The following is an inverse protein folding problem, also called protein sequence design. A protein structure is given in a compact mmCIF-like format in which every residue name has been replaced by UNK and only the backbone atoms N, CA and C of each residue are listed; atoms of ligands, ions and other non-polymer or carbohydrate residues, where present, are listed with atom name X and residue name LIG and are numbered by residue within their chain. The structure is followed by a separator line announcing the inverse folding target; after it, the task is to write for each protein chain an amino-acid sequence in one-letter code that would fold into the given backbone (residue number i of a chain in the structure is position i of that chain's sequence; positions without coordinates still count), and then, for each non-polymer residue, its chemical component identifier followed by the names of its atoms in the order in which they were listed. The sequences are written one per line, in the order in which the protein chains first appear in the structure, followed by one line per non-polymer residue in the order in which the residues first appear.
data_IF_518262460509
#
_entry.id   IF_518262460509
#
_cell.length_a   1.000
_cell.length_b   1.000
_cell.length_c   1.000
_cell.angle_alpha   90.00
_cell.angle_beta   90.00
_cell.angle_gamma   90.00
#
_symmetry.space_group_name_H-M   'P 1'
#
loop_
_entity.id
_entity.type
_entity.pdbx_description
1 polymer ?
#
# COMPACT_ATOMS: atom_id res chain seq x y z
N UNK A 1 -2.83 14.03 1.06
CA UNK A 1 -2.68 13.71 2.18
C UNK A 1 -1.41 14.24 3.25
N UNK A 2 -0.47 14.10 4.27
CA UNK A 2 0.14 14.94 5.07
C UNK A 2 1.38 13.66 5.14
N UNK A 3 2.47 13.57 5.54
CA UNK A 3 3.67 12.76 5.37
C UNK A 3 3.27 11.56 6.81
N UNK A 4 3.01 12.48 7.75
CA UNK A 4 2.71 11.37 9.06
C UNK A 4 1.56 10.69 9.11
N UNK A 5 0.19 11.38 8.54
CA UNK A 5 -0.70 10.49 8.20
C UNK A 5 -0.78 9.89 7.16
N UNK A 6 -0.15 9.55 6.24
CA UNK A 6 0.06 9.01 5.09
C UNK A 6 1.09 7.69 5.68
N UNK A 7 1.94 7.95 6.61
CA UNK A 7 2.33 6.96 6.97
C UNK A 7 2.23 6.07 8.32
N UNK A 8 1.08 6.88 9.27
CA UNK A 8 0.43 6.25 10.21
C UNK A 8 -0.82 5.09 9.53
N UNK A 9 -1.43 5.60 8.45
CA UNK A 9 -2.42 4.62 8.04
C UNK A 9 -1.65 3.64 7.41
N UNK A 10 -0.86 3.80 6.40
CA UNK A 10 -0.09 2.40 6.01
C UNK A 10 0.47 1.53 6.92
N UNK A 11 1.00 2.46 8.02
CA UNK A 11 1.71 1.02 9.22
C UNK A 11 0.26 0.55 10.34
N UNK A 12 -0.64 1.48 10.33
CA UNK A 12 -1.80 0.67 10.54
C UNK A 12 -2.99 -0.56 9.77
N UNK A 13 -2.41 -0.16 8.69
CA UNK A 13 -2.65 -1.56 7.31
C UNK A 13 -2.46 -2.13 7.17
N UNK A 14 -1.01 -3.01 7.11
CA UNK A 14 -0.23 -3.85 6.94
C UNK A 14 -0.42 -4.85 6.14
N UNK A 15 -1.79 -5.26 6.53
CA UNK A 15 -2.17 -6.33 5.40
C UNK A 15 -3.38 -6.38 4.65
N UNK A 16 -3.91 -5.19 4.74
CA UNK A 16 -5.10 -4.25 3.53
C UNK A 16 -5.18 -4.36 2.29
N UNK A 17 -5.00 -5.29 1.36
CA UNK A 17 -4.47 -5.35 0.12
C UNK A 17 -5.78 -4.65 -0.89
N UNK A 18 -7.15 -4.72 -0.26
CA UNK A 18 -8.38 -4.25 -0.93
C UNK A 18 -8.39 -2.99 -0.83
N UNK A 19 -8.89 -2.13 -1.61
CA UNK A 19 -8.89 -1.16 -1.77
C UNK A 19 -8.06 -0.14 -2.75
N UNK A 20 -7.72 1.29 -2.71
CA UNK A 20 -7.46 1.65 -3.91
C UNK A 20 -5.83 2.94 -2.69
N UNK A 21 -5.24 3.31 -3.33
CA UNK A 21 -4.30 4.19 -2.27
C UNK A 21 -4.21 5.05 -3.36
N UNK A 22 -3.85 6.73 -2.66
CA UNK A 22 -3.66 7.95 -3.33
C UNK A 22 -2.47 8.35 -3.36
N UNK A 23 -1.95 8.90 -4.59
CA UNK A 23 -0.70 9.51 -4.54
C UNK A 23 0.04 10.13 -3.44
N UNK A 24 -0.44 10.63 -2.77
CA UNK A 24 0.46 10.98 -1.39
C UNK A 24 0.31 10.18 -0.72
N UNK A 25 -0.69 9.24 -0.21
CA UNK A 25 -0.18 7.88 0.43
C UNK A 25 0.49 7.21 0.36
N UNK A 26 0.40 6.70 -0.76
CA UNK A 26 1.92 6.05 -1.76
C UNK A 26 3.40 6.77 -1.47
N UNK A 27 3.46 8.34 -2.16
CA UNK A 27 4.84 8.87 -2.36
C UNK A 27 5.44 9.08 -0.77
N UNK A 28 4.43 9.48 -0.06
CA UNK A 28 5.11 9.68 1.44
C UNK A 28 5.51 9.02 1.98
N UNK A 29 4.30 7.72 1.71
CA UNK A 29 5.08 6.41 2.51
C UNK A 29 6.28 5.88 2.54
N UNK A 30 6.63 6.22 0.43
CA UNK A 30 8.01 5.73 0.14
C UNK A 30 9.10 6.36 0.58
N UNK A 31 8.65 7.86 0.50
CA UNK A 31 10.06 8.63 1.13
C UNK A 31 10.65 8.10 2.15
N UNK A 32 9.28 7.97 3.15
CA UNK A 32 9.52 8.12 5.12
C UNK A 32 10.32 6.64 4.62
N UNK A 33 9.59 5.64 3.98
CA UNK A 33 10.35 4.25 4.11
C UNK A 33 11.98 4.38 3.90
N UNK A 34 12.03 4.53 2.62
CA UNK A 34 13.59 5.10 2.37
C UNK A 34 14.05 5.60 3.33
N UNK A 35 14.09 6.69 4.17
CA UNK A 35 14.69 7.42 4.42
C UNK A 35 15.06 6.64 6.01
N UNK A 36 14.12 5.97 6.55
CA UNK A 36 14.16 5.15 7.27
C UNK A 36 15.22 4.19 7.34
N UNK A 37 15.07 3.14 6.29
CA UNK A 37 16.20 2.34 5.68
C UNK A 37 17.38 2.88 5.54
N UNK A 38 17.56 3.89 4.89
CA UNK A 38 18.78 4.88 4.74
C UNK A 38 19.22 4.80 6.10
N UNK A 39 18.59 5.70 6.88
CA UNK A 39 19.71 5.88 8.30
C UNK A 39 19.76 4.61 9.09
N UNK A 40 18.91 3.61 9.29
CA UNK A 40 19.26 2.40 9.73
C UNK A 40 20.42 1.61 8.76
N UNK A 41 20.45 1.85 7.76
CA UNK A 41 21.71 1.12 6.74
C UNK A 41 23.15 1.88 7.51
N UNK A 42 23.21 3.47 8.02
CA UNK A 42 24.48 3.67 8.00
C UNK A 42 24.47 3.38 9.83
N UNK A 43 23.19 3.27 10.86
CA UNK A 43 23.09 2.89 12.05
C UNK A 43 24.10 1.30 11.99
N UNK A 44 23.39 0.73 10.94
CA UNK A 44 24.03 -0.87 10.82
C UNK A 44 25.47 -0.73 10.22
N UNK A 45 25.98 0.29 9.81
CA UNK A 45 27.58 -0.19 9.02
C UNK A 45 28.42 0.68 10.28
N UNK A 46 28.31 1.42 11.62
CA UNK A 46 28.89 2.18 12.39
C UNK A 46 29.46 0.78 13.16
N UNK A 47 29.26 0.20 13.78
CA UNK A 47 30.03 -0.85 14.61
C UNK A 47 31.06 -1.78 13.72
N UNK A 48 30.53 -2.18 12.13
CA UNK A 48 31.41 -2.86 11.28
C UNK A 48 32.53 -2.28 10.99
N UNK A 49 32.44 -1.00 11.06
CA UNK A 49 33.40 0.28 10.68
C UNK A 49 34.40 0.30 11.85
N UNK A 50 33.83 0.43 12.96
CA UNK A 50 34.83 0.59 14.34
C UNK A 50 35.38 -0.55 14.52
N UNK A 51 34.86 -2.27 14.50
CA UNK A 51 35.75 -3.07 14.55
C UNK A 51 36.63 -3.49 13.71
N UNK A 52 36.35 -2.78 12.45
CA UNK A 52 37.13 -3.09 10.97
C UNK A 52 38.78 -2.23 11.55
N UNK A 53 38.43 -0.71 12.03
CA UNK A 53 39.20 0.09 12.42
C UNK A 53 40.14 -0.60 13.46
N UNK A 54 39.46 -0.96 14.53
CA UNK A 54 40.02 -1.68 16.05
C UNK A 54 41.06 -2.41 15.55
N UNK A 55 40.80 -3.32 14.17
CA UNK A 55 41.55 -4.48 13.90
C UNK A 55 42.48 -3.89 13.41
N UNK A 56 42.42 -2.80 12.60
CA UNK A 56 43.82 -2.62 11.47
C UNK A 56 44.77 -2.03 12.56
N UNK A 57 44.27 -0.89 13.57
CA UNK A 57 45.87 -0.46 14.59
C UNK A 57 46.27 -1.59 15.58
N UNK A 58 45.40 -2.94 15.98
CA UNK A 58 45.87 -4.06 16.41
C UNK A 58 46.95 -4.51 15.76
N UNK A 59 47.55 -4.45 14.61
CA UNK A 59 48.69 -5.09 13.97
C UNK A 59 47.78 -6.57 14.15
N UNK A 60 48.71 -7.91 12.82
CA UNK A 60 48.36 -9.24 13.15
C UNK A 60 48.14 -9.78 14.42
N UNK A 61 47.51 -9.10 15.37
CA UNK A 61 46.89 -10.26 16.75
C UNK A 61 46.11 -11.28 15.91
N UNK A 62 46.34 -12.08 16.62
CA UNK A 62 45.45 -14.31 16.67
C UNK A 62 44.35 -13.25 16.60
N UNK A 63 43.58 -13.52 15.62
CA UNK A 63 41.85 -13.22 15.50
C UNK A 63 41.12 -14.47 16.17
N UNK A 64 41.53 -14.90 17.44
CA UNK A 64 40.47 -15.89 18.24
C UNK A 64 40.52 -15.10 19.66
N UNK A 65 40.46 -14.12 20.31
CA UNK A 65 40.18 -13.52 21.15
C UNK A 65 38.94 -13.14 21.30
N UNK A 66 38.68 -13.64 22.86
CA UNK A 66 36.90 -13.93 23.07
C UNK A 66 35.96 -12.72 23.57
N UNK A 67 36.99 -11.20 22.71
CA UNK A 67 36.11 -10.05 22.58
C UNK A 67 35.90 -9.93 20.90
N UNK A 68 36.54 -10.89 20.00
CA UNK A 68 35.77 -10.94 18.48
C UNK A 68 34.90 -11.69 18.94
N UNK A 69 34.39 -12.76 18.87
CA UNK A 69 33.56 -13.79 19.49
C UNK A 69 32.24 -12.91 20.51
N UNK A 70 32.37 -12.52 21.01
CA UNK A 70 31.38 -11.39 21.80
C UNK A 70 30.88 -10.72 20.98
N UNK A 71 31.16 -9.56 20.19
CA UNK A 71 31.76 -9.04 18.52
C UNK A 71 30.44 -9.36 17.83
N UNK A 72 30.74 -10.49 17.32
CA UNK A 72 30.12 -11.36 16.42
C UNK A 72 28.35 -11.35 16.93
N UNK A 73 29.15 -12.06 18.20
CA UNK A 73 27.30 -12.47 18.32
C UNK A 73 26.56 -11.46 19.05
N UNK A 74 27.05 -10.21 19.15
CA UNK A 74 26.15 -9.11 19.36
C UNK A 74 25.96 -8.14 17.95
N UNK A 75 26.79 -8.58 16.86
CA UNK A 75 26.75 -8.06 15.68
C UNK A 75 25.22 -9.29 14.74
N UNK A 76 25.41 -10.28 14.94
CA UNK A 76 24.33 -11.41 14.38
C UNK A 76 23.11 -10.96 15.40
N UNK A 77 23.31 -10.88 16.79
CA UNK A 77 22.17 -11.13 17.16
C UNK A 77 21.02 -9.43 16.62
N UNK A 78 22.02 -8.55 17.02
CA UNK A 78 21.35 -6.59 16.32
C UNK A 78 20.81 -7.18 14.71
N UNK A 79 21.76 -7.66 13.74
CA UNK A 79 21.18 -8.12 12.47
C UNK A 79 19.66 -9.12 12.51
N UNK A 80 19.66 -10.23 13.44
CA UNK A 80 18.58 -10.65 13.71
C UNK A 80 17.02 -9.99 13.91
N UNK A 81 17.10 -9.02 15.59
CA UNK A 81 16.27 -8.76 15.85
C UNK A 81 16.05 -7.45 14.26
N UNK A 82 16.84 -7.04 13.71
CA UNK A 82 16.01 -5.46 12.90
C UNK A 82 15.43 -6.21 11.82
N UNK A 83 15.37 -7.67 11.30
CA UNK A 83 15.27 -8.24 10.28
C UNK A 83 14.12 -8.13 10.63
N UNK A 84 13.56 -8.87 12.07
CA UNK A 84 12.50 -8.85 12.36
C UNK A 84 11.37 -7.84 12.61
N UNK A 85 11.56 -6.55 13.27
CA UNK A 85 11.25 -4.98 12.95
C UNK A 85 10.78 -4.67 11.95
N UNK A 86 11.73 -5.00 10.76
CA UNK A 86 11.59 -4.52 9.38
C UNK A 86 10.52 -5.18 8.09
N UNK A 87 10.01 -6.34 9.03
CA UNK A 87 8.47 -7.30 8.24
C UNK A 87 7.81 -6.05 8.40
N UNK A 88 6.96 -5.76 9.56
CA UNK A 88 5.84 -5.03 9.67
C UNK A 88 6.07 -3.63 8.55
N UNK A 89 6.44 -2.93 8.24
CA UNK A 89 6.97 -1.86 7.45
C UNK A 89 7.42 -2.54 6.16
N UNK A 90 7.56 -3.34 5.71
CA UNK A 90 8.06 -4.41 4.53
C UNK A 90 6.57 -4.75 4.08
N UNK A 91 5.74 -5.68 4.92
CA UNK A 91 4.26 -5.67 4.20
C UNK A 91 3.52 -4.78 4.48
N UNK A 92 3.81 -3.30 4.99
CA UNK A 92 3.41 -1.89 4.86
C UNK A 92 3.58 -1.70 3.78
N UNK A 93 4.46 -2.00 2.96
CA UNK A 93 4.90 -0.90 1.07
C UNK A 93 4.13 -1.83 0.96
N UNK A 94 4.43 -3.50 0.76
CA UNK A 94 3.53 -3.94 -0.27
C UNK A 94 2.11 -4.23 -0.27
N UNK A 95 1.65 -3.83 0.79
CA UNK A 95 -0.11 -3.60 0.91
C UNK A 95 -0.27 -2.21 0.07
N UNK A 96 0.55 -1.54 0.47
CA UNK A 96 0.15 0.39 -0.27
C UNK A 96 0.34 0.05 -1.82
N UNK A 97 1.69 -0.83 -2.34
CA UNK A 97 1.97 -0.73 -3.71
C UNK A 97 0.50 -1.44 -4.46
N UNK A 98 0.39 -2.33 -3.86
CA UNK A 98 -0.71 -3.61 -4.87
C UNK A 98 -1.87 -2.11 -4.15
N UNK A 99 -2.55 -1.46 -3.30
CA UNK A 99 -3.68 -0.56 -3.36
C UNK A 99 -3.64 0.52 -4.35
N UNK A 100 -1.87 0.92 -4.58
CA UNK A 100 -1.68 1.92 -5.39
C UNK A 100 -1.83 1.76 -7.11
N UNK A 101 -1.37 0.17 -7.46
CA UNK A 101 -1.88 -0.60 -8.80
C UNK A 101 -3.24 -0.81 -9.20
N UNK A 102 -3.85 -1.22 -8.17
CA UNK A 102 -5.10 -0.93 -7.74
C UNK A 102 -6.13 0.62 -8.15
N UNK A 103 -5.46 1.82 -7.43
CA UNK A 103 -6.39 2.60 -8.45
C UNK A 103 -5.91 2.87 -10.01
N UNK A 104 -5.13 3.00 -11.11
CA UNK A 104 -5.18 2.62 -12.00
C UNK A 104 -5.96 1.34 -13.03
N UNK A 105 -6.62 0.86 -11.79
CA UNK A 105 -7.29 -0.41 -12.41
C UNK A 105 -6.53 -1.88 -12.48
N UNK A 106 -4.95 -1.67 -12.32
CA UNK A 106 -4.24 -3.30 -12.39
C UNK A 106 -4.53 -4.13 -11.26
N UNK A 107 -4.28 -5.11 -11.83
CA UNK A 107 -4.47 -6.05 -9.96
C UNK A 107 -2.89 -6.24 -9.46
N UNK A 108 -3.54 -6.09 -8.30
CA UNK A 108 -1.77 -6.69 -7.55
C UNK A 108 -0.78 -7.39 -8.26
N UNK A 109 -1.03 -8.54 -9.01
CA UNK A 109 -0.03 -9.44 -9.88
C UNK A 109 1.24 -8.52 -10.51
N UNK A 110 0.37 -7.60 -10.91
CA UNK A 110 1.53 -6.13 -11.72
C UNK A 110 2.54 -5.92 -11.02
N UNK A 111 2.58 -6.21 -9.13
CA UNK A 111 3.90 -5.77 -8.48
C UNK A 111 5.19 -6.95 -9.54
N UNK A 112 4.91 -8.40 -9.84
CA UNK A 112 5.75 -8.83 -10.58
C UNK A 112 6.90 -8.69 -11.07
N UNK A 113 6.29 -7.41 -12.35
CA UNK A 113 7.03 -7.04 -13.71
C UNK A 113 7.93 -6.70 -13.04
N UNK A 114 8.41 -5.90 -11.93
CA UNK A 114 9.07 -5.39 -10.92
C UNK A 114 11.14 -6.36 -10.50
N UNK A 115 10.35 -7.87 -10.94
CA UNK A 115 11.48 -9.04 -10.82
C UNK A 115 12.11 -8.75 -12.10
N UNK A 116 11.60 -8.29 -13.07
CA UNK A 116 12.42 -7.95 -14.59
C UNK A 116 13.35 -6.74 -14.27
N UNK A 117 14.92 -7.05 -14.18
CA UNK A 117 15.22 -5.98 -14.07
C UNK A 117 15.08 -4.84 -14.86
N UNK A 118 15.65 -3.58 -14.23
CA UNK A 118 15.35 -2.10 -15.51
C UNK A 118 13.98 -1.99 -16.29
N UNK A 119 13.54 -2.73 -17.01
CA UNK A 119 12.49 -2.57 -17.85
C UNK A 119 11.47 -2.97 -16.77
N UNK A 120 11.23 -3.62 -16.18
CA UNK A 120 9.49 -4.05 -15.52
C UNK A 120 10.16 -3.25 -14.26
N UNK A 121 11.30 -2.63 -13.75
CA UNK A 121 11.33 -1.90 -12.63
C UNK A 121 10.51 -0.15 -12.83
N UNK A 122 11.22 -0.07 -14.66
CA UNK A 122 10.74 1.28 -15.19
C UNK A 122 9.19 1.40 -15.61
N UNK A 123 8.91 0.56 -16.00
CA UNK A 123 7.18 -0.34 -16.41
C UNK A 123 6.19 0.23 -14.99
N UNK A 124 6.55 -0.82 -13.75
CA UNK A 124 6.04 -0.45 -12.52
C UNK A 124 6.51 0.70 -12.02
N UNK A 125 7.41 1.44 -12.13
CA UNK A 125 7.56 2.83 -11.65
C UNK A 125 6.58 3.82 -12.40
N UNK A 126 6.21 3.83 -13.61
CA UNK A 126 5.62 4.57 -14.20
C UNK A 126 4.12 4.10 -13.92
N UNK A 127 3.64 3.33 -13.51
CA UNK A 127 2.32 2.73 -13.00
C UNK A 127 2.24 3.35 -11.89
N UNK A 128 2.84 3.75 -10.78
CA UNK A 128 3.20 4.29 -9.66
C UNK A 128 2.91 5.30 -9.73
N UNK A 129 3.28 6.03 -10.97
CA UNK A 129 3.80 7.93 -10.82
C UNK A 129 2.37 8.26 -11.43
N UNK A 130 1.83 7.69 -12.27
CA UNK A 130 0.75 8.21 -13.62
C UNK A 130 -0.29 8.26 -12.53
N UNK A 131 -1.32 9.10 -12.41
CA UNK A 131 -2.76 9.50 -12.22
C UNK A 131 -3.61 8.28 -11.90
N UNK A 132 -4.11 7.98 -11.38
CA UNK A 132 -5.20 6.80 -10.95
C UNK A 132 -6.84 6.91 -11.31
N UNK A 133 -7.71 6.20 -11.93
CA UNK A 133 -8.27 6.94 -12.38
C UNK A 133 -9.71 7.87 -11.57
N UNK A 134 -9.97 8.64 -12.32
CA UNK A 134 -11.09 9.92 -11.83
C UNK A 134 -11.61 9.05 -10.83
N UNK A 135 -12.93 8.29 -11.88
CA UNK A 135 -14.02 7.72 -11.50
C UNK A 135 -13.64 6.04 -10.21
N UNK A 136 -14.96 5.54 -9.96
CA UNK A 136 -15.30 4.40 -9.67
C UNK A 136 -14.68 3.30 -10.24
N UNK A 137 -13.94 1.99 -10.31
CA UNK A 137 -13.64 1.02 -10.46
C UNK A 137 -13.43 -0.15 -10.32
N UNK A 138 -12.78 -0.80 -10.29
CA UNK A 138 -13.81 -2.29 -9.67
C UNK A 138 -12.64 -2.62 -8.14
N UNK A 139 -12.01 -1.82 -8.08
CA UNK A 139 -11.11 -1.68 -6.86
C UNK A 139 -12.02 -0.92 -5.49
N UNK A 140 -13.01 0.08 -6.13
CA UNK A 140 -13.84 0.98 -5.26
C UNK A 140 -13.84 2.15 -5.78
N UNK A 141 -14.38 3.13 -4.94
CA UNK A 141 -14.22 4.49 -4.87
C UNK A 141 -12.53 5.16 -5.03
N UNK A 142 -12.73 6.60 -5.72
CA UNK A 142 -11.42 7.21 -5.98
C UNK A 142 -11.14 7.34 -3.59
N UNK A 143 -9.83 7.21 -4.33
CA UNK A 143 -9.14 7.62 -3.01
C UNK A 143 -9.62 9.25 -2.48
N UNK A 144 -10.34 9.46 -1.01
CA UNK A 144 -10.73 10.87 -0.91
C UNK A 144 -11.43 11.66 -2.11
N UNK A 145 -12.01 10.89 -2.83
CA UNK A 145 -13.59 10.98 -3.77
C UNK A 145 -15.04 11.70 -2.66
N UNK A 146 -15.42 12.09 -3.03
CA UNK A 146 -16.97 12.34 -2.29
C UNK A 146 -17.42 10.66 -2.13
N UNK A 147 -18.03 10.12 -0.86
CA UNK A 147 -18.39 9.29 -0.43
C UNK A 147 -19.62 8.84 -1.60
N UNK A 148 -19.16 7.60 -1.65
CA UNK A 148 -20.05 6.84 -2.91
C UNK A 148 -21.43 7.92 -2.32
N UNK A 149 -22.14 8.49 -3.43
CA UNK A 149 -23.82 8.45 -3.47
C UNK A 149 -24.43 7.43 -3.14
N UNK A 150 -24.55 6.36 -2.40
CA UNK A 150 -26.08 5.68 -2.60
C UNK A 150 -26.53 5.77 -3.91
N UNK A 151 -26.65 4.65 -5.08
CA UNK A 151 -27.54 4.86 -5.75
C UNK A 151 -28.49 4.97 -5.60
N UNK A 152 -29.26 6.51 -5.89
CA UNK A 152 -30.60 6.85 -4.97
C UNK A 152 -31.64 5.66 -6.26
N UNK A 153 -31.76 4.75 -5.57
CA UNK A 153 -32.92 4.25 -5.86
C UNK A 153 -33.88 5.08 -5.83
N UNK A 154 -34.14 5.48 -7.36
CA UNK A 154 -35.00 6.29 -7.87
C UNK A 154 -36.47 6.40 -7.16
N UNK A 155 -36.77 7.34 -6.17
CA UNK A 155 -37.23 7.19 -5.08
C UNK A 155 -38.81 7.09 -5.31
N UNK A 156 -39.19 5.89 -4.77
CA UNK A 156 -40.61 4.99 -5.41
C UNK A 156 -41.44 6.82 -5.74
N UNK A 157 -41.67 6.26 -6.55
CA UNK A 157 -42.79 7.92 -7.05
C UNK A 157 -43.75 7.96 -5.98
N UNK A 158 -44.39 9.40 -5.68
CA UNK A 158 -44.91 9.50 -4.37
C UNK A 158 -46.52 8.91 -4.56
N UNK A 159 -46.61 9.17 -5.72
CA UNK A 159 -47.62 8.65 -6.46
C UNK A 159 -47.77 7.24 -6.91
N UNK A 160 -47.68 5.70 -6.81
CA UNK A 160 -47.82 4.94 -8.12
C UNK A 160 -48.34 4.78 -9.30
N UNK A 161 -49.13 5.52 -9.52
CA UNK A 161 -49.89 5.94 -10.61
C UNK A 161 -48.51 6.53 -11.62
N UNK A 162 -48.08 7.76 -11.14
CA UNK A 162 -47.02 8.18 -11.70
C UNK A 162 -45.94 7.23 -12.40
N UNK A 163 -45.64 5.98 -11.61
CA UNK A 163 -44.96 5.11 -12.87
C UNK A 163 -45.09 4.53 -14.15
N UNK A 164 -46.79 4.92 -14.02
CA UNK A 164 -47.33 4.67 -15.65
C UNK A 164 -47.49 5.77 -16.62
N UNK A 165 -47.10 5.99 -17.48
CA UNK A 165 -47.38 7.10 -18.35
C UNK A 165 -48.18 6.89 -19.53
N UNK A 166 -48.64 5.58 -19.75
CA UNK A 166 -49.13 5.12 -20.86
C UNK A 166 -50.80 5.10 -19.98
N UNK A 167 -51.56 5.14 -21.27
CA UNK A 167 -53.14 4.85 -20.80
C UNK A 167 -53.08 3.17 -20.87
N UNK A 168 -52.31 2.59 -21.56
CA UNK A 168 -52.50 0.96 -21.69
C UNK A 168 -52.17 0.17 -20.21
N UNK A 169 -50.81 1.33 -19.94
CA UNK A 169 -50.77 0.40 -18.62
C UNK A 169 -51.04 0.89 -17.04
N UNK A 170 -52.06 2.77 -17.28
CA UNK A 170 -53.69 2.07 -16.31
C UNK A 170 -54.18 1.12 -16.69
N UNK A 171 -54.49 0.87 -17.61
CA UNK A 171 -55.92 -0.60 -17.97
C UNK A 171 -54.95 -1.44 -17.64
N UNK A 172 -54.03 -2.26 -17.78
CA UNK A 172 -53.65 -2.92 -17.27
C UNK A 172 -53.22 -3.55 -15.59
N UNK A 173 -52.84 -2.19 -14.66
CA UNK A 173 -53.18 -1.93 -13.55
C UNK A 173 -54.00 -2.17 -12.96
N UNK A 174 -55.43 -1.60 -13.56
CA UNK A 174 -57.02 -1.68 -13.10
C UNK A 174 -57.33 -3.30 -13.46
N UNK A 175 -57.07 -3.86 -14.56
CA UNK A 175 -57.57 -5.16 -14.97
C UNK A 175 -57.15 -6.23 -13.61
N UNK A 176 -55.50 -5.89 -13.23
CA UNK A 176 -54.35 -6.99 -12.61
C UNK A 176 -55.32 -6.72 -11.24
N UNK A 177 -56.05 -5.39 -10.28
CA UNK A 177 -56.96 -5.26 -9.41
C UNK A 177 -58.26 -5.85 -9.41
N UNK A 178 -58.95 -5.87 -10.15
CA UNK A 178 -60.47 -6.67 -10.31
C UNK A 178 -59.93 -8.06 -10.67
N UNK A 179 -59.43 -8.69 -10.96
CA UNK A 179 -58.94 -10.23 -10.92
C UNK A 179 -58.56 -11.01 -9.78
N UNK A 180 -58.08 -10.09 -8.25
CA UNK A 180 -57.74 -10.83 -6.88
C UNK A 180 -58.80 -10.71 -6.17
#
# INVERSE_FOLDING_TARGET
MGPIAATLNCLMKPFRFAGRASRSEFWWFTLIYMAAGFALSIWMMLPIMQLGFEAGQAGQASVADADMLIAMERLYARSFYIVLALLWPMFSYLSVTIRRLHDSDHSGWWYWIGVIPLIGTIILLILLVVPGDGGRNRFGPRPGGPAPRRAVEPAAPRNPVDAYSSAEDLRALRQSRMGA
#
